data_IF_387523310374
#
_entry.id   IF_387523310374
#
_cell.length_a   1.000
_cell.length_b   1.000
_cell.length_c   1.000
_cell.angle_alpha   90.00
_cell.angle_beta   90.00
_cell.angle_gamma   90.00
#
_symmetry.space_group_name_H-M   'P 1'
#
loop_
_entity.id
_entity.type
_entity.pdbx_description
1 polymer ?
#
# COMPACT_ATOMS: atom_id res chain seq x y z
N UNK A 1 -11.31 -16.70 10.03
CA UNK A 1 -10.11 -16.82 9.68
C UNK A 1 -9.31 -15.35 9.81
N UNK A 2 -8.57 -15.28 10.84
CA UNK A 2 -8.03 -14.01 11.50
C UNK A 2 -6.62 -13.85 10.46
N UNK A 3 -6.87 -12.42 10.15
CA UNK A 3 -5.87 -12.13 9.44
C UNK A 3 -4.70 -11.69 10.11
N UNK A 4 -3.27 -12.47 10.67
CA UNK A 4 -2.33 -11.79 10.83
C UNK A 4 -1.64 -10.47 9.99
N UNK A 5 -1.89 -9.87 10.79
CA UNK A 5 -1.43 -8.58 9.64
C UNK A 5 0.22 -8.77 10.16
N UNK A 6 0.98 -8.73 11.29
CA UNK A 6 2.12 -8.90 11.36
C UNK A 6 2.72 -9.69 10.41
N UNK A 7 2.19 -10.66 10.00
CA UNK A 7 2.95 -11.33 8.59
C UNK A 7 2.87 -10.63 7.42
N UNK A 8 1.77 -10.00 7.25
CA UNK A 8 1.20 -9.43 6.21
C UNK A 8 1.37 -7.74 5.68
N UNK A 9 2.07 -7.30 7.06
CA UNK A 9 2.52 -5.65 6.70
C UNK A 9 3.57 -5.34 6.83
N UNK A 10 4.59 -6.31 6.63
CA UNK A 10 5.90 -6.39 6.93
C UNK A 10 6.50 -5.30 5.80
N UNK A 11 6.17 -5.47 4.69
CA UNK A 11 6.98 -4.39 3.81
C UNK A 11 6.56 -3.37 3.50
N UNK A 12 5.28 -3.05 4.35
CA UNK A 12 4.47 -1.50 4.82
C UNK A 12 5.34 -0.68 6.29
N UNK A 13 5.43 -1.78 6.86
CA UNK A 13 5.52 -1.54 8.00
C UNK A 13 7.60 -0.76 7.72
N UNK A 14 8.39 -1.14 6.84
CA UNK A 14 9.68 -1.25 6.70
C UNK A 14 9.94 0.08 6.06
N UNK A 15 8.72 1.36 5.27
CA UNK A 15 8.40 2.22 4.62
C UNK A 15 7.83 3.08 5.65
N UNK A 16 8.07 2.83 6.68
CA UNK A 16 7.03 3.50 7.90
C UNK A 16 5.35 4.38 7.69
N UNK A 17 4.76 3.44 6.80
CA UNK A 17 3.42 3.11 6.65
C UNK A 17 2.46 3.32 8.08
N UNK A 18 1.59 4.05 8.89
CA UNK A 18 0.75 4.19 9.85
C UNK A 18 0.06 2.69 9.95
N UNK A 19 -0.28 2.41 10.96
CA UNK A 19 -1.07 1.17 11.62
C UNK A 19 -2.43 1.34 10.70
N UNK A 20 -3.68 2.08 10.10
CA UNK A 20 -4.56 2.43 9.62
C UNK A 20 -4.10 2.08 8.08
N UNK A 21 -2.77 2.52 7.66
CA UNK A 21 -2.52 2.69 6.12
C UNK A 21 -2.12 1.26 5.89
N UNK A 22 -1.49 0.47 6.93
CA UNK A 22 -0.69 -0.71 6.64
C UNK A 22 -2.06 -1.83 6.42
N UNK A 23 -3.53 -1.77 7.70
CA UNK A 23 -4.49 -2.61 7.73
C UNK A 23 -5.33 -2.56 6.28
N UNK A 24 -5.32 -1.58 5.57
CA UNK A 24 -6.20 -1.76 4.77
C UNK A 24 -5.37 -1.84 3.48
N UNK A 25 -4.51 -1.74 3.21
CA UNK A 25 -3.38 -2.28 2.44
C UNK A 25 -3.57 -3.96 2.58
N UNK A 26 -3.30 -4.36 3.46
CA UNK A 26 -3.61 -6.03 4.04
C UNK A 26 -4.96 -6.31 3.46
N UNK A 27 -5.96 -5.85 4.35
CA UNK A 27 -7.34 -6.31 3.59
C UNK A 27 -7.91 -5.79 1.98
N UNK A 28 -6.90 -5.27 1.42
CA UNK A 28 -7.00 -5.39 -0.22
C UNK A 28 -6.13 -5.87 -0.82
N UNK A 29 -5.70 -7.12 0.29
CA UNK A 29 -4.67 -8.46 -0.19
C UNK A 29 -3.84 -7.34 -1.53
N UNK A 30 -2.90 -6.39 -0.65
CA UNK A 30 -1.61 -5.62 -1.05
C UNK A 30 -0.67 -5.88 -0.25
N UNK A 31 0.03 -6.87 -0.41
CA UNK A 31 1.37 -7.54 0.72
C UNK A 31 2.37 -7.12 0.50
N UNK A 32 2.83 -6.50 -0.40
CA UNK A 32 4.27 -5.76 -1.31
C UNK A 32 4.58 -4.69 -2.00
N UNK A 33 4.98 -3.95 -2.70
CA UNK A 33 4.69 -2.49 -3.30
C UNK A 33 4.17 -3.32 -4.86
N UNK A 34 5.22 -4.17 -5.08
CA UNK A 34 4.86 -4.56 -6.73
C UNK A 34 3.42 -5.32 -6.80
N UNK A 35 2.68 -5.29 -5.84
CA UNK A 35 0.85 -5.53 -5.45
C UNK A 35 0.34 -4.67 -6.01
N UNK A 36 1.07 -3.00 -6.05
CA UNK A 36 0.12 -1.92 -6.69
C UNK A 36 -0.07 -2.12 -8.02
N UNK A 37 1.04 -2.18 -8.87
CA UNK A 37 0.74 -2.42 -10.42
C UNK A 37 -0.55 -2.93 -10.39
N UNK A 38 -1.41 -3.91 -9.79
CA UNK A 38 -2.65 -4.04 -10.03
C UNK A 38 -3.69 -3.53 -9.90
N UNK A 39 -3.56 -1.76 -8.97
CA UNK A 39 -4.31 -0.86 -8.69
C UNK A 39 -4.31 0.41 -9.43
N UNK A 40 -4.69 1.20 -9.31
CA UNK A 40 -5.04 2.63 -10.18
C UNK A 40 -4.47 3.63 -9.13
N UNK A 41 -3.84 4.94 -9.19
CA UNK A 41 -3.82 5.82 -8.16
C UNK A 41 -5.07 5.88 -7.40
N UNK A 42 -6.14 6.36 -8.35
CA UNK A 42 -7.46 6.40 -7.56
C UNK A 42 -7.93 5.41 -6.68
N UNK A 43 -7.74 4.20 -7.34
CA UNK A 43 -8.55 3.27 -5.95
C UNK A 43 -7.65 2.92 -4.58
N UNK A 44 -6.06 3.38 -5.20
CA UNK A 44 -5.66 3.90 -3.65
C UNK A 44 -5.62 4.85 -2.70
N UNK A 45 -6.11 5.96 -3.60
CA UNK A 45 -6.76 7.22 -2.53
C UNK A 45 -8.52 6.67 -1.92
N UNK A 46 -9.06 5.91 -2.05
CA UNK A 46 -10.55 5.83 -2.13
C UNK A 46 -9.98 4.11 -1.01
N UNK A 47 -8.85 3.94 -0.40
CA UNK A 47 -9.14 3.27 0.53
C UNK A 47 -8.92 3.47 1.70
N UNK A 48 -10.23 3.42 2.72
CA UNK A 48 -10.27 3.79 4.09
C UNK A 48 -8.83 4.00 5.33
N UNK A 49 -8.36 5.21 5.52
CA UNK A 49 -7.40 5.11 6.24
C UNK A 49 -6.23 5.21 5.61
N UNK A 50 -6.35 5.68 3.81
CA UNK A 50 -4.96 6.23 3.21
C UNK A 50 -4.72 7.39 3.40
N UNK A 51 -4.07 8.14 4.02
CA UNK A 51 -3.86 9.75 4.17
C UNK A 51 -2.86 9.93 2.81
N UNK A 52 -2.81 11.58 2.64
CA UNK A 52 -2.31 12.29 1.93
C UNK A 52 -0.34 11.34 1.70
N UNK A 53 -0.23 11.74 3.39
CA UNK A 53 1.28 11.14 3.68
C UNK A 53 1.70 10.09 3.47
N UNK A 54 0.91 8.84 3.54
CA UNK A 54 0.93 7.15 3.22
C UNK A 54 1.39 7.24 1.54
N UNK A 55 0.39 7.97 0.98
CA UNK A 55 0.06 7.86 -0.59
C UNK A 55 1.32 8.50 -1.25
N UNK A 56 1.85 9.55 -0.49
CA UNK A 56 2.82 10.14 -1.17
C UNK A 56 4.54 9.43 -0.61
N UNK A 57 4.58 8.59 0.14
CA UNK A 57 5.66 7.78 0.62
C UNK A 57 5.49 6.57 -0.05
N UNK A 58 4.54 6.01 -0.23
CA UNK A 58 3.94 4.94 -2.00
C UNK A 58 4.59 5.11 -3.04
N UNK A 59 4.27 6.23 -3.61
CA UNK A 59 4.95 7.03 -4.48
C UNK A 59 6.07 6.89 -4.96
N UNK A 60 6.81 7.58 -3.41
CA UNK A 60 8.23 7.53 -4.05
C UNK A 60 9.09 6.32 -4.03
N UNK A 61 8.68 5.07 -2.76
CA UNK A 61 9.03 3.83 -2.69
C UNK A 61 9.04 3.33 -4.31
N UNK A 62 7.62 2.82 -4.68
CA UNK A 62 7.06 3.06 -6.63
C UNK A 62 8.20 3.31 -7.50
N UNK A 63 8.13 4.77 -7.45
CA UNK A 63 9.76 5.31 -8.16
C UNK A 63 11.26 4.80 -8.64
N UNK A 64 11.61 4.74 -7.00
CA UNK A 64 12.42 3.93 -6.39
C UNK A 64 12.80 2.42 -6.82
N UNK A 65 11.70 1.70 -7.50
CA UNK A 65 11.50 0.08 -7.54
C UNK A 65 11.25 0.18 -9.14
N UNK A 66 10.72 1.41 -9.93
CA UNK A 66 9.95 1.17 -11.31
C UNK A 66 9.00 0.74 -11.23
N UNK A 67 8.31 1.26 -10.01
CA UNK A 67 6.74 0.69 -10.27
C UNK A 67 6.21 1.28 -10.54
N UNK A 68 4.84 0.96 -11.44
CA UNK A 68 3.89 2.17 -12.11
C UNK A 68 2.67 1.53 -11.58
N UNK A 69 1.76 2.46 -11.17
CA UNK A 69 -0.08 1.65 -11.01
C UNK A 69 -0.69 1.46 -12.55
N UNK A 70 -0.97 0.53 -11.94
CA UNK A 70 -2.13 0.11 -13.36
C UNK A 70 -2.90 1.77 -14.27
N UNK A 71 -2.70 1.70 -15.24
CA UNK A 71 -3.59 3.09 -16.13
C UNK A 71 -5.05 2.90 -16.19
N UNK A 72 -5.90 3.47 -15.87
CA UNK A 72 -7.32 3.82 -15.90
C UNK A 72 -7.63 4.48 -17.16
#
# INVERSE_FOLDING_TARGET
MEIDYEQFDGEWRKISLTGPARRTLVDAKLYKVSDLRRISLAELNALPGMSKSAVARIKVIMEAKRIKFRLD
#
